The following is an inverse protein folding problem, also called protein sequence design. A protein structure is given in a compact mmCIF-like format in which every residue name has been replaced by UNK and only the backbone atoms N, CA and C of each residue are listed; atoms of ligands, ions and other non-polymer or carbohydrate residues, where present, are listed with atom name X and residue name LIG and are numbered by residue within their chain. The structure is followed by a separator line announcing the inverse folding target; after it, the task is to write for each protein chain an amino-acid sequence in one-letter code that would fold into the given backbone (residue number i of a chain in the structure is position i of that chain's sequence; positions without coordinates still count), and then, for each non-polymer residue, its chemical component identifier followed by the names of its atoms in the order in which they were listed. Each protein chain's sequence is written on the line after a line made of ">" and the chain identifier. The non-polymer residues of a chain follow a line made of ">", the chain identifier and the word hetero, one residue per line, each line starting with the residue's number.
data_IF_730697696783
#
_entry.id   IF_730697696783
#
_cell.length_a   1.000
_cell.length_b   1.000
_cell.length_c   1.000
_cell.angle_alpha   90.00
_cell.angle_beta   90.00
_cell.angle_gamma   90.00
#
_symmetry.space_group_name_H-M   'P 1'
#
loop_
_entity.id
_entity.type
_entity.pdbx_description
1 polymer ?
#
# COMPACT_ATOMS: atom_id res chain seq x y z
N UNK A 1 12.87 -0.13 28.78
CA UNK A 1 12.56 1.60 28.12
C UNK A 1 11.71 1.38 27.44
N UNK A 2 10.51 2.33 27.51
CA UNK A 2 9.61 2.64 26.13
C UNK A 2 10.41 2.73 24.97
N UNK A 3 9.18 2.44 23.57
CA UNK A 3 9.78 3.26 22.46
C UNK A 3 9.48 4.68 22.12
N UNK A 4 10.50 5.78 21.84
CA UNK A 4 10.33 7.33 21.55
C UNK A 4 9.52 7.53 20.59
N UNK A 5 9.31 6.62 19.64
CA UNK A 5 8.12 6.73 18.62
C UNK A 5 6.92 7.08 18.92
N UNK A 6 6.54 6.73 20.00
CA UNK A 6 4.55 7.34 19.97
C UNK A 6 5.13 8.83 20.99
N UNK A 7 6.26 8.82 21.85
CA UNK A 7 6.55 9.89 22.17
C UNK A 7 6.58 10.81 21.09
N UNK A 8 7.26 10.61 20.42
CA UNK A 8 7.89 11.44 18.64
C UNK A 8 6.27 11.68 18.62
N UNK A 9 5.25 10.95 18.04
CA UNK A 9 3.66 11.31 17.35
C UNK A 9 3.34 12.58 18.61
N UNK A 10 3.26 12.22 20.05
CA UNK A 10 2.79 12.79 20.88
C UNK A 10 3.13 14.66 20.38
N UNK A 11 4.59 14.59 20.82
CA UNK A 11 4.94 16.08 20.39
C UNK A 11 4.74 16.41 19.37
N UNK A 12 4.78 16.10 18.03
CA UNK A 12 4.28 16.29 16.45
C UNK A 12 2.55 16.91 16.61
N UNK A 13 1.66 16.23 17.52
CA UNK A 13 0.39 16.39 18.02
C UNK A 13 0.12 17.67 18.86
N UNK A 14 1.04 17.74 19.61
CA UNK A 14 1.07 18.62 20.83
C UNK A 14 1.30 19.96 20.25
N UNK A 15 2.29 20.23 18.78
CA UNK A 15 2.57 21.25 18.62
C UNK A 15 1.98 21.73 17.45
N UNK A 16 1.09 20.61 16.95
CA UNK A 16 -0.11 21.37 15.79
C UNK A 16 -1.48 21.59 16.51
N UNK A 17 -1.27 21.38 18.26
CA UNK A 17 -2.90 21.17 18.55
C UNK A 17 -3.87 22.88 18.76
N UNK A 18 -2.91 23.81 18.25
CA UNK A 18 -3.40 25.18 18.19
C UNK A 18 -3.81 25.54 16.83
N UNK A 19 -3.17 24.77 15.83
CA UNK A 19 -3.92 24.49 14.36
C UNK A 19 -5.30 24.52 14.26
N UNK A 20 -6.19 25.54 13.98
CA UNK A 20 -7.75 25.42 14.21
C UNK A 20 -8.06 25.60 12.20
N UNK A 21 -7.71 25.61 11.41
CA UNK A 21 -8.30 25.96 10.21
C UNK A 21 -8.69 25.13 9.66
N UNK A 22 -9.46 26.08 8.94
CA UNK A 22 -10.10 24.60 7.99
C UNK A 22 -11.98 24.49 8.72
N UNK A 23 -12.76 23.87 8.10
CA UNK A 23 -13.98 23.31 9.15
C UNK A 23 -14.21 21.59 8.60
N UNK A 24 -15.34 21.42 9.23
CA UNK A 24 -15.31 19.95 9.26
C UNK A 24 -16.73 20.12 7.74
N UNK A 25 -16.84 18.80 7.72
CA UNK A 25 -17.17 18.88 6.17
C UNK A 25 -19.44 18.37 6.46
N UNK A 26 -19.79 19.60 6.03
CA UNK A 26 -21.39 19.92 6.40
C UNK A 26 -22.54 19.40 5.72
N UNK A 27 -21.78 18.46 4.60
CA UNK A 27 -22.89 18.06 3.46
C UNK A 27 -24.23 16.69 4.01
N UNK A 28 -23.46 16.28 5.06
CA UNK A 28 -24.33 15.48 6.12
C UNK A 28 -24.35 15.69 7.42
N UNK A 29 -25.46 15.58 8.19
CA UNK A 29 -25.28 16.00 9.43
C UNK A 29 -24.67 15.40 10.39
N UNK A 30 -24.10 14.05 10.08
CA UNK A 30 -23.46 13.32 10.71
C UNK A 30 -22.03 13.61 11.08
N UNK A 31 -21.13 13.89 9.90
CA UNK A 31 -19.83 15.07 9.45
C UNK A 31 -19.69 16.18 10.25
N UNK A 32 -21.04 17.00 9.78
CA UNK A 32 -21.41 18.14 10.59
C UNK A 32 -21.27 18.26 11.49
N UNK A 33 -21.50 17.35 12.64
CA UNK A 33 -21.70 17.36 14.16
C UNK A 33 -20.46 16.64 14.87
N UNK A 34 -19.73 16.47 13.58
CA UNK A 34 -18.28 15.56 13.91
C UNK A 34 -17.44 16.04 15.06
N UNK A 35 -16.84 15.71 16.33
CA UNK A 35 -16.05 16.75 17.16
C UNK A 35 -14.98 17.42 16.35
N UNK A 36 -14.90 18.47 16.25
CA UNK A 36 -13.74 19.26 15.37
C UNK A 36 -12.27 19.41 15.99
N UNK A 37 -12.53 18.78 17.04
CA UNK A 37 -10.97 18.65 17.85
C UNK A 37 -10.19 17.60 17.96
N UNK A 38 -11.00 16.45 17.51
CA UNK A 38 -10.27 15.07 17.66
C UNK A 38 -9.09 14.82 16.68
N UNK A 39 -7.83 14.53 17.48
CA UNK A 39 -7.05 14.19 16.68
C UNK A 39 -5.78 13.43 16.98
N UNK A 40 -6.17 12.37 16.33
CA UNK A 40 -5.30 10.92 16.50
C UNK A 40 -4.68 10.65 15.42
N UNK A 41 -3.16 10.12 15.52
CA UNK A 41 -2.13 9.63 15.05
C UNK A 41 -2.08 7.79 15.28
N UNK A 42 -1.61 7.34 14.27
CA UNK A 42 -0.59 5.83 14.22
C UNK A 42 0.16 5.60 13.04
N UNK A 43 0.83 4.99 13.43
CA UNK A 43 1.85 4.32 12.45
C UNK A 43 2.21 2.77 12.76
N UNK A 44 2.00 1.94 11.48
CA UNK A 44 2.37 0.26 11.89
C UNK A 44 3.62 0.38 11.10
N UNK A 45 5.08 -0.43 11.75
CA UNK A 45 5.88 -0.56 11.01
C UNK A 45 5.44 -2.40 10.04
N UNK A 46 5.72 -2.53 8.87
CA UNK A 46 5.89 -3.76 8.18
C UNK A 46 6.03 -4.92 9.14
N UNK A 47 7.09 -4.88 9.94
CA UNK A 47 7.11 -5.83 11.43
C UNK A 47 5.55 -5.35 12.11
N UNK A 48 4.83 -5.35 11.89
CA UNK A 48 4.09 -5.15 12.63
C UNK A 48 3.52 -4.38 14.20
N UNK A 49 4.85 -3.62 14.67
CA UNK A 49 4.75 -2.80 15.78
C UNK A 49 3.99 -1.25 15.22
N UNK A 50 3.00 -1.04 16.23
CA UNK A 50 1.99 0.04 16.09
C UNK A 50 2.43 0.95 17.46
N UNK A 51 2.21 2.36 16.83
CA UNK A 51 2.67 3.10 17.90
C UNK A 51 1.59 4.70 17.65
N UNK A 52 0.94 4.85 18.47
CA UNK A 52 -0.10 5.65 17.94
C UNK A 52 -0.49 6.61 19.28
N UNK A 53 -0.70 7.60 19.20
CA UNK A 53 -1.19 8.70 20.22
C UNK A 53 -2.00 9.86 20.06
N UNK A 54 -2.74 10.58 20.64
CA UNK A 54 -4.05 11.28 20.59
C UNK A 54 -5.00 10.73 20.88
N UNK A 55 -6.00 11.25 20.32
CA UNK A 55 -7.67 10.34 19.84
C UNK A 55 -7.49 9.29 19.10
N UNK A 56 -6.41 7.93 19.41
CA UNK A 56 -6.12 6.92 18.69
C UNK A 56 -7.23 5.78 18.49
N UNK A 57 -8.41 5.84 19.67
CA UNK A 57 -9.47 4.82 19.53
C UNK A 57 -10.46 5.50 18.86
N UNK A 58 -10.44 6.90 18.56
CA UNK A 58 -11.66 7.04 18.11
C UNK A 58 -12.02 6.69 16.43
N UNK A 59 -13.21 5.75 16.83
CA UNK A 59 -14.14 5.50 15.07
C UNK A 59 -14.72 6.36 14.44
N UNK A 60 -14.58 6.45 13.15
CA UNK A 60 -14.50 7.39 12.04
C UNK A 60 -15.24 6.42 10.81
N UNK A 61 -16.08 7.17 9.90
CA UNK A 61 -16.31 6.23 8.91
C UNK A 61 -15.27 6.42 7.93
N UNK A 62 -14.83 5.49 7.01
CA UNK A 62 -13.98 5.29 6.21
C UNK A 62 -13.24 6.41 4.83
N UNK A 63 -14.73 6.28 4.62
CA UNK A 63 -15.30 7.39 3.45
C UNK A 63 -14.44 7.17 2.14
N UNK A 64 -13.98 7.89 1.37
CA UNK A 64 -12.93 8.06 0.48
C UNK A 64 -11.23 7.08 0.66
N UNK A 65 -11.43 7.10 1.89
CA UNK A 65 -10.17 6.30 2.16
C UNK A 65 -10.31 4.79 1.72
N UNK A 66 -11.09 4.38 1.73
CA UNK A 66 -11.87 2.83 1.18
C UNK A 66 -11.53 2.46 0.01
N UNK A 67 -11.13 3.35 -0.96
CA UNK A 67 -11.39 3.35 -2.78
C UNK A 67 -9.98 2.65 -3.07
N UNK A 68 -8.74 3.08 -2.36
CA UNK A 68 -7.66 2.04 -2.51
C UNK A 68 -7.81 0.38 -2.22
N UNK A 69 -8.43 0.16 -0.63
CA UNK A 69 -8.63 -1.57 -0.66
C UNK A 69 -9.78 -1.80 -1.60
N UNK A 70 -10.79 -0.94 -2.00
CA UNK A 70 -11.44 -2.11 -3.14
C UNK A 70 -11.42 -2.36 -4.17
N UNK A 71 -10.31 -0.89 -5.04
CA UNK A 71 -9.75 -1.03 -5.82
C UNK A 71 -8.26 -2.56 -5.72
N UNK A 72 -7.87 -2.76 -4.96
CA UNK A 72 -7.30 -4.07 -4.72
C UNK A 72 -8.02 -5.28 -4.56
N UNK A 73 -9.25 -5.10 -3.56
CA UNK A 73 -10.17 -6.52 -4.05
C UNK A 73 -10.80 -6.77 -5.31
N UNK A 74 -10.85 -5.62 -5.77
CA UNK A 74 -11.48 -5.75 -7.02
C UNK A 74 -10.45 -6.32 -8.64
N UNK A 75 -9.18 -6.12 -7.87
CA UNK A 75 -7.96 -6.59 -9.02
C UNK A 75 -7.77 -8.18 -8.48
N UNK A 76 -8.00 -8.39 -6.87
CA UNK A 76 -7.95 -9.92 -6.77
C UNK A 76 -9.08 -10.89 -7.64
N UNK A 77 -10.39 -10.29 -7.19
CA UNK A 77 -11.27 -10.96 -7.89
C UNK A 77 -11.76 -11.06 -9.25
N UNK A 78 -10.87 -9.97 -9.86
CA UNK A 78 -11.44 -9.47 -11.60
C UNK A 78 -10.07 -9.94 -12.15
N UNK A 79 -8.98 -9.81 -11.70
CA UNK A 79 -7.79 -9.85 -12.03
C UNK A 79 -7.31 -8.36 -13.15
N UNK A 80 -6.36 -8.05 -13.24
CA UNK A 80 -5.91 -6.85 -13.74
C UNK A 80 -6.41 -6.20 -15.15
N UNK A 81 -6.52 -6.99 -16.16
CA UNK A 81 -7.13 -6.95 -17.15
C UNK A 81 -8.43 -6.41 -17.89
N UNK A 82 -9.05 -7.07 -16.66
CA UNK A 82 -10.61 -6.77 -16.34
C UNK A 82 -11.16 -5.32 -15.54
N UNK A 83 -10.30 -5.25 -14.79
CA UNK A 83 -10.49 -3.54 -13.77
C UNK A 83 -10.35 -2.60 -14.85
N UNK A 84 -8.96 -2.77 -15.48
CA UNK A 84 -8.10 -1.78 -16.20
C UNK A 84 -9.26 -1.36 -17.47
N UNK A 85 -9.73 -2.56 -18.05
CA UNK A 85 -10.36 -1.93 -18.93
C UNK A 85 -11.94 -1.14 -18.43
N UNK A 86 -12.02 -1.29 -17.06
CA UNK A 86 -13.15 -0.86 -16.48
C UNK A 86 -13.18 0.28 -15.94
N UNK A 87 -11.71 1.19 -15.30
CA UNK A 87 -11.37 1.82 -14.96
C UNK A 87 -9.84 2.24 -15.05
N UNK A 88 -9.19 2.95 -15.55
CA UNK A 88 -8.02 3.65 -15.44
C UNK A 88 -7.00 3.90 -14.34
N UNK A 89 -5.92 3.99 -14.99
CA UNK A 89 -4.72 4.62 -13.62
C UNK A 89 -4.45 6.03 -13.71
N UNK A 90 -4.82 7.08 -14.76
CA UNK A 90 -4.52 8.16 -14.86
C UNK A 90 -4.60 9.38 -13.93
N UNK A 91 -4.13 10.33 -13.33
CA UNK A 91 -4.85 11.32 -12.68
C UNK A 91 -5.38 11.81 -13.35
N UNK A 92 -6.63 12.57 -12.75
CA UNK A 92 -8.01 13.60 -13.41
C UNK A 92 -7.72 14.57 -14.13
N UNK A 93 -6.47 15.21 -13.28
CA UNK A 93 -6.19 16.77 -13.64
C UNK A 93 -7.38 18.19 -13.80
N UNK A 94 -8.40 17.34 -13.52
CA UNK A 94 -9.72 18.08 -13.25
C UNK A 94 -9.94 18.34 -12.05
N UNK A 95 -10.59 19.51 -11.79
CA UNK A 95 -11.37 19.43 -10.08
C UNK A 95 -12.23 18.32 -9.88
N UNK A 96 -12.35 17.48 -8.24
CA UNK A 96 -13.39 16.99 -8.21
C UNK A 96 -14.60 16.81 -8.81
N UNK A 97 -14.85 17.66 -9.01
CA UNK A 97 -16.20 17.91 -9.80
C UNK A 97 -16.88 18.03 -11.43
N UNK A 98 -15.75 17.36 -11.83
CA UNK A 98 -15.94 17.13 -13.63
C UNK A 98 -15.90 15.51 -13.76
N UNK A 99 -17.05 14.94 -14.45
CA UNK A 99 -16.99 13.90 -14.84
C UNK A 99 -15.54 13.63 -15.35
N UNK A 100 -14.66 13.34 -14.96
CA UNK A 100 -13.36 13.06 -15.03
C UNK A 100 -13.31 11.47 -16.00
N UNK A 101 -13.61 10.99 -17.20
CA UNK A 101 -13.69 10.37 -18.15
C UNK A 101 -12.92 10.09 -19.05
N UNK A 102 -11.92 9.55 -19.57
CA UNK A 102 -11.03 9.18 -20.34
C UNK A 102 -11.56 9.72 -21.60
N UNK A 103 -11.31 10.49 -22.79
CA UNK A 103 -11.60 10.59 -24.64
C UNK A 103 -11.28 9.53 -25.06
N UNK A 104 -12.34 8.79 -25.65
CA UNK A 104 -12.96 7.91 -26.24
C UNK A 104 -12.90 6.25 -25.55
N UNK A 105 -12.48 5.78 -24.96
CA UNK A 105 -12.96 4.73 -24.26
C UNK A 105 -13.72 4.84 -23.04
N UNK A 106 -13.93 6.30 -22.67
CA UNK A 106 -15.35 6.67 -21.53
C UNK A 106 -14.93 6.08 -20.26
N UNK A 107 -14.12 5.27 -20.21
CA UNK A 107 -14.44 4.87 -18.56
C UNK A 107 -13.33 5.67 -17.48
N UNK A 108 -13.38 5.63 -16.10
CA UNK A 108 -12.68 6.64 -15.27
C UNK A 108 -11.86 6.84 -15.59
N UNK A 109 -10.86 8.29 -15.59
CA UNK A 109 -9.50 8.08 -15.17
C UNK A 109 -8.44 6.78 -14.12
N UNK A 110 -9.00 7.07 -12.98
CA UNK A 110 -8.43 6.53 -11.90
C UNK A 110 -9.55 6.08 -10.86
N UNK A 111 -9.08 4.89 -10.26
CA UNK A 111 -9.92 4.09 -8.82
C UNK A 111 -10.40 5.51 -7.84
N UNK A 112 -9.55 6.42 -7.68
CA UNK A 112 -9.01 7.65 -6.86
C UNK A 112 -10.11 8.37 -6.60
N UNK A 113 -11.02 8.94 -7.54
CA UNK A 113 -12.27 9.80 -7.78
C UNK A 113 -13.25 9.18 -7.65
N UNK A 114 -14.61 9.40 -7.51
CA UNK A 114 -15.92 8.81 -6.85
C UNK A 114 -15.50 8.20 -8.47
N UNK A 115 -16.05 8.74 -9.62
CA UNK A 115 -16.75 8.08 -10.71
C UNK A 115 -15.47 6.76 -11.22
N UNK A 116 -14.47 6.72 -10.71
CA UNK A 116 -13.58 5.46 -10.74
C UNK A 116 -13.89 4.49 -9.83
N UNK A 117 -14.16 5.03 -8.36
CA UNK A 117 -14.38 4.27 -6.84
C UNK A 117 -15.78 3.73 -7.24
N UNK A 118 -17.07 3.70 -7.91
CA UNK A 118 -18.33 3.43 -8.26
C UNK A 118 -18.31 2.63 -8.78
N UNK A 119 -17.43 2.44 -10.31
CA UNK A 119 -17.40 1.71 -11.04
C UNK A 119 -16.19 0.44 -10.48
N UNK A 120 -15.72 0.68 -9.44
CA UNK A 120 -14.51 -0.39 -9.04
C UNK A 120 -15.49 -1.27 -7.83
N UNK A 121 -16.12 -0.19 -7.12
CA UNK A 121 -16.82 -1.18 -6.52
C UNK A 121 -17.73 -2.56 -7.32
N UNK A 122 -18.23 -1.71 -8.27
CA UNK A 122 -19.15 -2.69 -9.18
C UNK A 122 -18.42 -3.88 -10.08
N UNK A 123 -17.10 -4.01 -9.97
CA UNK A 123 -16.30 -4.92 -10.28
C UNK A 123 -15.99 -5.65 -9.16
N UNK A 124 -16.57 -5.43 -7.63
CA UNK A 124 -16.34 -6.35 -6.89
C UNK A 124 -16.89 -7.81 -6.51
N UNK A 125 -16.15 -9.16 -6.37
CA UNK A 125 -16.69 -10.73 -6.52
C UNK A 125 -16.76 -11.29 -7.84
N UNK A 126 -18.01 -10.62 -8.89
CA UNK A 126 -18.03 -11.26 -10.05
C UNK A 126 -19.36 -10.68 -10.61
N UNK A 127 -19.33 -11.00 -11.85
CA UNK A 127 -20.83 -10.89 -12.60
C UNK A 127 -21.83 -11.34 -11.82
N UNK A 128 -22.96 -11.10 -11.57
CA UNK A 128 -24.27 -11.66 -10.96
C UNK A 128 -23.97 -11.64 -9.66
N UNK A 129 -23.11 -10.91 -9.36
CA UNK A 129 -23.13 -10.67 -7.36
C UNK A 129 -24.11 -10.06 -6.90
N UNK A 130 -24.65 -10.06 -5.96
CA UNK A 130 -25.92 -9.40 -5.06
C UNK A 130 -24.99 -8.23 -5.03
N UNK A 131 -25.60 -6.92 -4.60
CA UNK A 131 -25.50 -5.66 -3.06
C UNK A 131 -24.67 -6.29 -2.29
N UNK A 132 -25.66 -7.66 -1.53
CA UNK A 132 -25.01 -7.51 -0.15
C UNK A 132 -23.74 -7.96 -0.29
N UNK A 133 -23.49 -9.25 -1.21
CA UNK A 133 -22.09 -9.94 -1.48
C UNK A 133 -20.71 -8.83 -1.62
N UNK A 134 -21.33 -7.95 -2.66
CA UNK A 134 -20.48 -6.93 -2.97
C UNK A 134 -19.64 -5.88 -1.86
N UNK A 135 -20.87 -5.66 -1.12
CA UNK A 135 -20.19 -4.80 0.64
C UNK A 135 -19.72 -5.78 1.51
N UNK A 136 -20.07 -7.45 1.93
CA UNK A 136 -19.90 -8.31 2.72
C UNK A 136 -18.11 -8.20 1.82
N UNK A 137 -17.98 -8.68 0.52
CA UNK A 137 -16.78 -8.66 -0.12
C UNK A 137 -15.62 -7.56 0.66
N UNK A 138 -16.31 -6.21 0.53
CA UNK A 138 -14.92 -5.31 1.01
C UNK A 138 -15.60 -5.47 2.26
N UNK A 139 -16.90 -5.30 3.17
CA UNK A 139 -16.35 -5.19 5.05
C UNK A 139 -14.91 -7.01 5.14
N UNK A 140 -15.10 -7.81 4.81
CA UNK A 140 -14.36 -8.86 5.00
C UNK A 140 -12.95 -8.85 4.58
N UNK A 141 -12.95 -8.34 3.67
CA UNK A 141 -11.44 -7.83 3.40
C UNK A 141 -10.40 -6.41 3.52
N UNK A 142 -11.31 -5.38 3.88
CA UNK A 142 -11.14 -4.25 5.31
C UNK A 142 -10.75 -5.09 6.38
N UNK A 143 -11.36 -5.91 6.82
CA UNK A 143 -11.47 -6.36 8.26
C UNK A 143 -10.34 -7.31 7.94
N UNK A 144 -9.61 -8.25 7.40
CA UNK A 144 -8.73 -8.69 6.90
C UNK A 144 -7.51 -7.66 6.87
N UNK A 145 -7.39 -6.87 6.34
CA UNK A 145 -6.83 -5.91 6.19
C UNK A 145 -6.04 -5.35 7.25
N UNK A 146 -7.26 -5.07 8.44
CA UNK A 146 -6.91 -4.54 9.96
C UNK A 146 -6.80 -5.10 11.17
N UNK A 147 -6.93 -6.24 10.19
CA UNK A 147 -6.81 -7.66 11.50
C UNK A 147 -7.82 -7.43 12.75
N UNK A 148 -8.87 -7.32 12.64
CA UNK A 148 -10.08 -7.59 13.46
C UNK A 148 -11.27 -7.35 12.16
N UNK A 149 -12.62 -7.49 12.92
CA UNK A 149 -13.72 -7.06 12.11
C UNK A 149 -14.56 -5.90 12.56
N UNK A 150 -14.86 -5.57 11.39
CA UNK A 150 -15.18 -3.74 11.04
C UNK A 150 -16.40 -4.22 10.75
N UNK A 151 -17.18 -2.59 11.12
CA UNK A 151 -18.31 -2.47 11.30
C UNK A 151 -18.63 -1.69 10.03
N UNK A 152 -20.38 -1.40 10.08
CA UNK A 152 -20.60 -0.19 8.94
C UNK A 152 -21.51 0.73 9.88
N UNK A 153 -21.48 1.93 10.04
CA UNK A 153 -22.13 2.98 10.62
C UNK A 153 -23.80 3.37 10.04
N UNK A 154 -24.42 2.37 10.14
CA UNK A 154 -25.87 2.19 9.69
C UNK A 154 -26.49 4.11 9.40
N UNK A 155 -26.08 5.06 10.67
CA UNK A 155 -26.18 5.89 10.70
C UNK A 155 -25.69 7.22 9.33
N UNK A 156 -24.81 7.26 9.35
CA UNK A 156 -23.90 7.62 7.84
C UNK A 156 -24.31 7.36 7.06
N UNK A 157 -24.12 5.81 6.77
CA UNK A 157 -25.23 5.33 5.29
C UNK A 157 -25.84 5.83 5.13
N UNK A 158 -27.07 5.93 6.24
CA UNK A 158 -28.43 6.57 5.53
C UNK A 158 -28.40 7.82 5.29
N UNK A 159 -27.99 8.25 6.02
CA UNK A 159 -27.45 10.14 6.05
C UNK A 159 -26.91 10.08 4.42
N UNK A 160 -26.06 9.83 3.92
CA UNK A 160 -25.28 9.64 2.35
C UNK A 160 -25.96 9.46 1.38
N UNK A 161 -26.55 8.53 1.67
CA UNK A 161 -27.52 7.69 0.62
C UNK A 161 -28.86 8.61 0.29
N UNK A 162 -29.06 9.18 1.59
CA UNK A 162 -30.57 10.33 1.38
C UNK A 162 -30.10 11.89 0.12
N UNK A 163 -28.62 11.92 0.21
CA UNK A 163 -28.14 13.12 -0.45
C UNK A 163 -27.01 12.65 -1.35
N UNK A 164 -27.16 11.18 -1.84
CA UNK A 164 -26.56 11.04 -3.09
C UNK A 164 -26.82 11.18 -4.36
N UNK A 165 -27.46 11.96 -4.36
CA UNK A 165 -27.60 12.91 -6.30
C UNK A 165 -27.29 12.75 -7.08
N UNK A 166 -25.61 13.35 -6.52
CA UNK A 166 -24.23 13.29 -7.23
C UNK A 166 -23.62 11.62 -7.76
N UNK A 167 -23.53 11.17 -6.41
CA UNK A 167 -23.20 9.49 -7.03
C UNK A 167 -23.98 9.35 -8.36
N UNK A 168 -25.54 9.18 -8.05
CA UNK A 168 -26.73 8.65 -8.48
C UNK A 168 -26.08 9.28 -10.44
N UNK A 169 -25.88 10.56 -10.72
CA UNK A 169 -25.84 10.55 -11.57
C UNK A 169 -24.81 10.28 -12.36
N UNK A 170 -23.12 10.04 -11.12
CA UNK A 170 -21.82 9.90 -11.96
C UNK A 170 -22.28 8.39 -12.47
N UNK A 171 -23.69 7.15 -11.54
CA UNK A 171 -23.31 5.90 -11.81
C UNK A 171 -24.72 5.73 -13.15
N UNK A 172 -25.66 6.73 -13.40
CA UNK A 172 -26.26 6.51 -14.53
C UNK A 172 -25.46 6.91 -15.74
N UNK A 173 -24.64 7.89 -15.59
CA UNK A 173 -23.77 8.27 -16.23
C UNK A 173 -22.98 7.11 -17.06
N UNK A 174 -22.25 6.86 -16.03
CA UNK A 174 -21.40 5.08 -16.12
C UNK A 174 -22.05 4.19 -16.82
N UNK A 175 -23.66 3.89 -16.84
CA UNK A 175 -24.39 2.96 -17.13
C UNK A 175 -24.52 3.51 -18.46
N UNK A 176 -25.03 4.35 -18.96
CA UNK A 176 -25.19 5.04 -20.41
C UNK A 176 -23.81 4.87 -21.12
N UNK A 177 -22.91 4.53 -20.90
CA UNK A 177 -21.25 4.19 -21.41
C UNK A 177 -21.19 2.80 -21.32
N UNK A 178 -21.70 2.55 -20.89
CA UNK A 178 -21.69 0.92 -20.50
C UNK A 178 -20.43 -0.03 -19.74
N UNK A 179 -20.24 0.92 -18.66
CA UNK A 179 -19.34 0.84 -17.98
C UNK A 179 -19.60 -0.18 -16.71
N UNK A 180 -20.86 0.51 -16.20
CA UNK A 180 -21.64 -0.24 -15.38
C UNK A 180 -22.75 -0.97 -15.76
N UNK A 181 -23.23 -2.16 -14.94
CA UNK A 181 -23.94 -3.10 -15.70
C UNK A 181 -24.92 -3.70 -14.88
N UNK A 182 -24.87 -3.34 -13.80
CA UNK A 182 -25.65 -3.44 -12.48
C UNK A 182 -26.68 -1.81 -12.51
N UNK A 183 -27.82 -2.08 -11.75
CA UNK A 183 -28.40 -1.30 -11.31
C UNK A 183 -27.95 -0.05 -10.80
N UNK A 184 -27.62 1.25 -11.22
CA UNK A 184 -26.97 2.46 -10.83
C UNK A 184 -27.54 2.85 -8.98
N UNK A 185 -28.75 2.38 -8.83
CA UNK A 185 -29.01 3.06 -7.21
C UNK A 185 -28.60 1.48 -6.28
N UNK A 186 -28.38 0.30 -6.88
CA UNK A 186 -27.78 -0.88 -6.09
C UNK A 186 -26.22 -0.65 -6.55
N UNK A 187 -25.47 0.15 -6.89
CA UNK A 187 -24.11 0.04 -6.97
C UNK A 187 -23.86 1.43 -6.23
N UNK A 188 -24.72 2.74 -6.34
CA UNK A 188 -24.87 3.64 -5.17
C UNK A 188 -24.62 3.24 -4.04
N UNK A 189 -25.63 2.57 -3.77
CA UNK A 189 -25.88 1.68 -2.33
C UNK A 189 -24.88 1.08 -1.45
N UNK A 190 -24.28 0.33 -2.60
CA UNK A 190 -23.03 -0.87 -1.86
C UNK A 190 -21.92 0.00 -1.76
N UNK A 191 -21.41 0.89 -2.77
CA UNK A 191 -20.54 2.09 -2.44
C UNK A 191 -20.41 2.98 -1.61
N UNK A 192 -22.10 3.38 -0.98
CA UNK A 192 -22.14 4.42 0.33
C UNK A 192 -21.86 3.67 1.70
N UNK A 193 -22.58 1.81 1.54
CA UNK A 193 -22.13 0.99 2.79
C UNK A 193 -20.50 0.81 2.42
N UNK A 194 -19.34 0.54 1.54
CA UNK A 194 -18.29 1.03 1.81
C UNK A 194 -17.90 1.56 2.17
N UNK A 195 -18.27 3.01 1.92
CA UNK A 195 -17.61 4.47 2.70
C UNK A 195 -17.87 4.46 4.13
N UNK A 196 -18.94 3.54 4.65
CA UNK A 196 -19.51 3.86 6.08
C UNK A 196 -19.07 2.72 6.77
N UNK A 197 -18.17 2.08 6.43
CA UNK A 197 -17.22 1.12 7.08
C UNK A 197 -16.59 1.71 8.51
N UNK A 198 -16.64 1.56 9.34
CA UNK A 198 -15.85 2.42 11.23
C UNK A 198 -14.17 1.61 11.03
N UNK A 199 -13.63 2.70 11.47
CA UNK A 199 -12.09 2.41 11.44
C UNK A 199 -11.16 3.24 12.19
N UNK A 200 -10.76 3.22 13.07
CA UNK A 200 -9.69 3.73 13.81
C UNK A 200 -7.91 4.37 13.28
N UNK A 201 -7.58 5.34 13.90
CA UNK A 201 -6.29 5.43 13.33
C UNK A 201 -5.26 4.24 12.87
N UNK A 202 -5.66 3.74 14.61
CA UNK A 202 -4.58 2.38 14.28
C UNK A 202 -5.34 1.13 13.65
N UNK A 203 -6.26 0.93 12.85
CA UNK A 203 -6.69 0.41 11.85
C UNK A 203 -6.39 0.63 10.22
N UNK A 204 -6.21 1.84 10.14
CA UNK A 204 -6.08 2.27 8.89
C UNK A 204 -4.05 1.92 8.97
N UNK A 205 -3.80 2.72 10.21
CA UNK A 205 -1.87 2.12 9.98
C UNK A 205 -1.47 0.70 9.52
N UNK A 206 -2.51 0.08 10.14
CA UNK A 206 -2.35 -1.55 9.99
C UNK A 206 -2.72 -1.60 8.64
N UNK A 207 -3.61 -1.32 7.87
CA UNK A 207 -4.43 -1.64 6.57
C UNK A 207 -2.88 -1.07 5.25
N UNK A 208 -2.57 0.14 5.96
CA UNK A 208 -1.69 0.96 4.78
C UNK A 208 -0.13 0.33 4.75
N UNK A 209 0.03 -0.46 6.26
CA UNK A 209 0.88 -1.30 6.58
C UNK A 209 1.05 -2.39 5.80
N UNK A 210 0.14 -3.62 5.52
CA UNK A 210 0.10 -4.66 4.57
C UNK A 210 -0.16 -4.04 3.28
N UNK A 211 -0.16 -2.75 2.37
CA UNK A 211 0.08 -2.06 1.25
C UNK A 211 1.63 -1.71 1.25
N UNK A 212 2.14 -1.74 2.24
CA UNK A 212 3.48 -1.34 2.31
C UNK A 212 4.19 -2.55 2.19
N UNK A 213 3.83 -3.39 2.50
CA UNK A 213 4.25 -4.70 3.01
C UNK A 213 4.26 -5.95 2.09
N UNK A 214 4.01 -5.47 0.82
CA UNK A 214 3.77 -5.75 -0.34
C UNK A 214 2.46 -6.93 -0.08
N UNK A 215 1.58 -6.88 0.63
CA UNK A 215 -0.11 -7.10 0.82
C UNK A 215 0.38 -8.36 1.48
N UNK A 216 1.16 -8.43 2.33
CA UNK A 216 1.22 -9.02 3.43
C UNK A 216 1.17 -8.61 4.87
N UNK A 217 -0.24 -8.81 5.36
CA UNK A 217 -0.54 -8.53 7.04
C UNK A 217 0.51 -8.38 8.12
N UNK A 218 0.70 -7.21 8.98
CA UNK A 218 2.00 -7.47 9.27
C UNK A 218 1.94 -7.85 10.47
N UNK A 219 1.06 -8.22 11.48
CA UNK A 219 0.80 -8.85 12.77
C UNK A 219 0.36 -10.59 12.32
N UNK A 220 -0.25 -10.36 11.44
CA UNK A 220 -0.66 -12.04 11.08
C UNK A 220 0.38 -12.67 10.35
N UNK A 221 1.20 -12.12 9.80
CA UNK A 221 2.06 -12.83 8.41
C UNK A 221 1.15 -13.45 7.19
N UNK A 222 -0.03 -13.26 7.76
CA UNK A 222 -1.29 -13.67 6.54
C UNK A 222 -0.89 -12.73 4.69
N UNK A 223 -0.40 -13.62 3.76
CA UNK A 223 -0.83 -12.39 2.25
C UNK A 223 -2.12 -12.33 2.05
N UNK A 224 -2.58 -11.46 2.25
CA UNK A 224 -4.05 -11.08 1.47
C UNK A 224 -3.90 -10.69 0.26
N UNK A 225 -2.98 -9.98 -0.63
CA UNK A 225 -2.79 -9.81 -1.91
C UNK A 225 -1.53 -10.47 -2.67
N UNK A 226 -1.30 -10.71 -3.68
CA UNK A 226 0.29 -10.67 -4.56
C UNK A 226 0.78 -8.99 -4.30
N UNK A 227 2.16 -9.08 -4.31
CA UNK A 227 3.13 -8.27 -4.10
C UNK A 227 2.77 -6.89 -5.95
N UNK A 228 2.27 -7.74 -6.73
CA UNK A 228 1.98 -6.99 -8.09
C UNK A 228 0.83 -6.29 -7.83
N UNK A 229 -0.18 -6.82 -7.01
CA UNK A 229 -1.66 -5.78 -6.28
C UNK A 229 -1.46 -4.45 -5.66
N UNK A 230 -0.59 -5.21 -4.37
CA UNK A 230 0.05 -4.20 -3.60
C UNK A 230 0.74 -2.74 -4.46
N UNK A 231 1.56 -3.18 -5.48
CA UNK A 231 2.05 -2.01 -5.92
C UNK A 231 1.22 -1.42 -7.11
N UNK A 232 0.40 -2.12 -7.87
CA UNK A 232 -0.61 -1.41 -8.45
C UNK A 232 -1.53 -0.28 -7.67
N UNK A 233 -2.18 -0.93 -6.36
CA UNK A 233 -2.43 0.00 -5.78
C UNK A 233 -1.54 1.35 -5.52
N UNK A 234 -0.57 0.70 -4.29
CA UNK A 234 0.30 1.97 -4.21
C UNK A 234 0.72 2.78 -5.40
N UNK A 235 0.84 2.08 -6.72
CA UNK A 235 1.10 2.88 -7.86
C UNK A 235 -0.30 3.95 -7.81
N UNK A 236 -1.23 3.76 -7.97
CA UNK A 236 -2.76 4.70 -8.18
C UNK A 236 -2.79 5.54 -7.24
N UNK A 237 -2.61 5.07 -5.87
CA UNK A 237 -3.06 5.97 -4.37
C UNK A 237 -1.01 7.10 -4.90
N UNK A 238 -0.10 6.45 -5.20
CA UNK A 238 1.31 7.91 -5.72
C UNK A 238 0.34 8.59 -6.86
N UNK A 239 -0.31 8.44 -7.88
CA UNK A 239 -0.32 9.31 -8.85
C UNK A 239 -2.40 10.19 -8.86
N UNK A 240 -2.79 9.24 -7.84
CA UNK A 240 -4.28 10.35 -7.88
C UNK A 240 -4.42 10.48 -6.57
N UNK A 241 -3.93 9.86 -4.97
CA UNK A 241 -4.83 9.90 -4.18
C UNK A 241 -4.88 11.34 -3.21
N UNK A 242 -4.02 11.95 -4.03
CA UNK A 242 -4.16 13.63 -3.20
C UNK A 242 -4.86 14.63 -4.26
N UNK A 243 -5.40 13.98 -4.70
CA UNK A 243 -6.27 14.74 -6.02
C UNK A 243 -5.62 15.76 -6.90
N UNK A 244 -5.82 17.10 -7.26
CA UNK A 244 -5.01 17.88 -7.37
C UNK A 244 -3.70 18.64 -7.02
N UNK A 245 -3.76 17.89 -5.80
CA UNK A 245 -2.64 18.19 -4.99
C UNK A 245 -1.24 17.47 -5.35
N UNK A 246 -1.14 16.14 -5.58
CA UNK A 246 -0.52 15.28 -5.76
C UNK A 246 1.18 15.71 -6.59
N UNK A 247 1.32 16.58 -6.81
CA UNK A 247 2.43 17.37 -7.44
C UNK A 247 3.24 17.85 -6.23
N UNK A 248 2.54 18.94 -5.24
CA UNK A 248 3.09 19.33 -4.28
C UNK A 248 3.18 18.23 -2.82
N UNK A 249 2.43 17.20 -2.83
CA UNK A 249 2.40 16.19 -1.71
C UNK A 249 3.60 15.92 -2.26
N UNK A 250 3.85 15.00 -3.30
CA UNK A 250 4.93 14.33 -3.61
C UNK A 250 6.19 15.00 -3.44
N UNK A 251 6.45 16.44 -3.62
CA UNK A 251 7.60 17.15 -3.02
C UNK A 251 7.66 17.76 -1.90
N UNK A 252 6.49 17.80 -0.96
CA UNK A 252 6.68 18.20 0.48
C UNK A 252 6.55 17.00 1.08
N UNK A 253 5.97 15.50 0.92
CA UNK A 253 5.14 14.88 1.83
C UNK A 253 5.83 13.17 1.17
N UNK A 254 5.32 13.09 0.15
CA UNK A 254 6.49 12.29 -0.93
C UNK A 254 5.89 10.27 -0.45
N UNK A 255 5.34 10.88 0.59
CA UNK A 255 4.12 9.18 1.11
C UNK A 255 2.84 9.21 0.29
N UNK A 256 2.52 8.19 -0.59
CA UNK A 256 1.47 7.26 -0.99
C UNK A 256 0.32 7.56 -0.42
N UNK A 257 -0.47 8.39 -0.17
CA UNK A 257 -1.68 8.41 0.63
C UNK A 257 -3.40 8.65 0.09
N UNK A 258 -4.16 8.90 0.84
CA UNK A 258 -5.25 8.98 0.38
C UNK A 258 -6.33 9.55 1.59
N UNK A 259 -6.68 10.98 1.28
CA UNK A 259 -7.72 11.31 2.47
C UNK A 259 -9.15 11.23 2.28
N UNK A 260 -9.92 11.20 3.64
CA UNK A 260 -11.22 10.75 3.88
C UNK A 260 -12.07 12.36 4.09
N UNK A 261 -13.15 12.59 3.64
CA UNK A 261 -14.01 14.02 4.06
C UNK A 261 -14.15 14.03 5.83
N UNK A 262 -14.06 12.38 6.30
CA UNK A 262 -14.37 12.44 7.93
C UNK A 262 -12.98 12.89 8.79
N UNK A 263 -12.11 13.62 7.98
CA UNK A 263 -10.69 14.08 8.58
C UNK A 263 -9.84 12.95 8.89
N UNK A 264 -10.32 11.62 8.23
CA UNK A 264 -9.06 10.73 8.00
C UNK A 264 -8.06 10.80 7.24
N UNK A 265 -6.62 10.79 7.08
CA UNK A 265 -5.55 10.63 6.30
C UNK A 265 -4.60 9.05 6.14
N UNK A 266 -4.76 8.27 5.26
CA UNK A 266 -4.28 7.35 4.98
C UNK A 266 -2.74 7.51 4.37
N UNK A 267 -1.99 7.10 4.95
CA UNK A 267 -0.40 6.98 4.10
C UNK A 267 -0.20 5.37 3.88
N UNK A 268 0.62 5.16 2.86
CA UNK A 268 1.51 3.79 2.91
C UNK A 268 2.82 3.94 2.45
N UNK A 269 4.43 3.95 3.17
CA UNK A 269 5.42 4.28 2.69
C UNK A 269 5.87 2.44 2.12
N UNK A 270 6.24 2.15 1.36
CA UNK A 270 6.56 0.99 0.18
C UNK A 270 7.42 0.48 1.67
N UNK A 271 7.59 -0.69 1.93
CA UNK A 271 8.38 -1.38 2.32
C UNK A 271 8.93 -0.45 4.33
N UNK A 272 8.21 0.30 4.40
CA UNK A 272 8.77 0.37 6.08
C UNK A 272 7.43 0.85 6.63
N UNK A 273 6.42 1.25 6.84
CA UNK A 273 5.03 1.85 7.23
C UNK A 273 3.89 1.83 6.43
N UNK A 274 2.80 1.79 7.96
CA UNK A 274 1.72 2.45 7.21
C UNK A 274 1.61 3.62 8.34
N UNK A 275 0.72 4.87 8.11
CA UNK A 275 0.70 6.22 8.66
C UNK A 275 -1.03 6.16 8.40
N UNK A 276 -1.39 6.75 9.61
CA UNK A 276 -2.64 7.51 10.06
C UNK A 276 -2.88 8.58 10.86
N UNK A 277 -3.92 9.20 10.12
CA UNK A 277 -4.29 10.69 10.78
C UNK A 277 -5.70 10.59 11.04
N UNK A 278 -6.37 11.37 11.64
CA UNK A 278 -7.26 11.20 11.91
C UNK A 278 -7.99 13.16 12.46
N UNK A 279 -8.38 13.99 12.03
CA UNK A 279 -8.42 15.77 12.25
C UNK A 279 -9.40 16.40 11.34
N UNK A 280 -10.87 16.30 12.13
CA UNK A 280 -11.80 16.64 11.44
C UNK A 280 -11.91 17.86 10.40
N UNK A 281 -11.16 19.07 10.62
CA UNK A 281 -11.18 20.05 9.86
C UNK A 281 -10.34 19.97 8.54
N UNK A 282 -11.29 20.56 7.38
CA UNK A 282 -10.36 20.20 6.62
C UNK A 282 -9.68 21.38 5.43
N UNK A 283 -9.36 21.47 4.71
CA UNK A 283 -8.96 22.88 4.12
C UNK A 283 -9.85 22.97 2.39
N UNK A 284 -9.97 23.80 2.14
CA UNK A 284 -10.53 24.01 0.73
C UNK A 284 -10.71 22.71 -0.38
N UNK A 285 -10.07 21.75 -0.57
CA UNK A 285 -9.57 20.34 -1.40
C UNK A 285 -10.30 19.29 -0.60
N UNK A 286 -11.24 19.68 0.73
CA UNK A 286 -11.23 18.60 1.36
C UNK A 286 -10.20 17.79 2.02
N UNK A 287 -9.43 17.40 2.24
CA UNK A 287 -8.38 17.43 2.82
C UNK A 287 -7.98 17.63 4.34
N UNK A 288 -7.64 16.74 5.42
CA UNK A 288 -7.22 16.60 6.73
C UNK A 288 -6.35 17.83 6.68
N UNK A 289 -6.57 19.62 7.74
CA UNK A 289 -5.47 20.22 7.45
C UNK A 289 -4.48 19.52 8.64
N UNK A 290 -5.28 19.59 9.71
CA UNK A 290 -3.69 18.80 10.74
C UNK A 290 -3.37 17.51 9.95
N UNK A 291 -4.26 16.37 9.82
CA UNK A 291 -3.09 15.50 9.16
C UNK A 291 -2.32 15.63 7.47
N UNK A 292 -2.34 16.64 7.07
CA UNK A 292 -1.39 17.29 5.77
C UNK A 292 -0.23 17.96 6.59
N UNK A 293 -0.31 18.16 7.95
CA UNK A 293 1.00 19.26 8.62
C UNK A 293 1.91 17.88 9.47
N UNK A 294 0.82 16.94 9.84
CA UNK A 294 1.56 15.82 10.65
C UNK A 294 2.03 14.87 9.72
N UNK A 295 2.01 14.20 8.13
CA UNK A 295 2.79 13.97 7.09
C UNK A 295 3.97 14.94 6.63
N UNK A 296 3.78 16.48 6.55
CA UNK A 296 4.72 16.58 6.55
C UNK A 296 5.85 16.69 8.03
N UNK A 297 5.48 16.53 8.64
CA UNK A 297 6.54 16.65 9.89
C UNK A 297 6.95 15.19 9.94
N UNK A 298 6.29 14.67 9.70
CA UNK A 298 7.04 13.27 9.09
C UNK A 298 8.21 12.83 8.09
N UNK A 299 7.57 13.39 7.24
CA UNK A 299 8.88 13.29 5.90
C UNK A 299 9.70 14.02 6.32
N UNK A 300 10.03 15.63 7.02
CA UNK A 300 10.83 16.36 7.47
C UNK A 300 11.96 15.45 8.17
N UNK A 301 10.85 15.17 9.69
CA UNK A 301 11.95 15.37 10.83
C UNK A 301 12.52 13.81 11.04
N UNK A 302 11.83 12.77 10.11
CA UNK A 302 12.26 11.42 10.08
C UNK A 302 12.33 10.44 8.76
N UNK A 303 12.92 11.58 7.70
CA UNK A 303 13.16 10.69 6.60
C UNK A 303 12.07 9.92 5.55
N UNK A 304 10.71 10.36 6.19
CA UNK A 304 9.65 9.29 5.65
C UNK A 304 9.29 9.76 4.14
N UNK A 305 10.13 9.62 3.36
CA UNK A 305 10.09 10.02 1.90
C UNK A 305 9.90 8.79 0.85
N UNK A 306 9.17 8.71 -0.21
CA UNK A 306 9.50 7.47 -1.25
C UNK A 306 10.42 7.97 -1.83
N UNK A 307 10.88 8.76 -2.49
CA UNK A 307 11.94 9.43 -3.40
C UNK A 307 13.25 9.44 -2.43
N UNK A 308 13.34 9.91 -1.02
CA UNK A 308 14.37 9.61 -0.41
C UNK A 308 15.09 8.09 -0.12
N UNK A 309 16.10 8.38 -1.26
CA UNK A 309 16.68 6.80 -1.29
C UNK A 309 18.32 7.29 -0.64
N UNK A 310 18.58 6.28 0.81
CA UNK A 310 19.75 6.34 1.13
C UNK A 310 20.66 5.00 0.11
N UNK A 311 21.74 6.30 -0.83
CA UNK A 311 22.35 5.06 -1.78
C UNK A 311 23.24 4.21 -0.75
N UNK A 312 23.08 2.93 -0.08
CA UNK A 312 23.94 2.18 0.37
C UNK A 312 24.05 1.44 -0.44
N UNK A 313 25.44 1.23 -1.18
CA UNK A 313 25.76 0.57 -2.15
C UNK A 313 25.37 -1.19 -1.44
N UNK A 314 25.23 -2.01 -1.92
CA UNK A 314 24.87 -3.51 -1.59
C UNK A 314 25.34 -4.47 -0.52
N UNK A 315 25.05 -3.90 0.81
CA UNK A 315 25.39 -4.22 2.27
C UNK A 315 25.28 -6.22 1.91
N UNK A 316 24.75 -6.36 0.92
CA UNK A 316 24.39 -8.02 0.90
C UNK A 316 25.76 -8.91 0.75
N UNK A 317 26.50 -8.33 -0.12
CA UNK A 317 27.75 -9.24 0.05
C UNK A 317 28.60 -8.22 1.09
N UNK A 318 28.48 -9.30 2.49
CA UNK A 318 29.01 -9.30 3.92
C UNK A 318 30.70 -9.26 4.14
N UNK A 319 30.67 -10.02 2.67
CA UNK A 319 32.75 -10.46 2.98
C UNK A 319 32.88 -11.54 2.30
N UNK A 320 33.98 -11.48 1.49
CA UNK A 320 34.64 -12.56 0.47
C UNK A 320 35.80 -12.81 1.11
N UNK A 321 36.21 -14.23 1.36
CA UNK A 321 37.01 -15.03 2.01
C UNK A 321 37.60 -16.26 1.53
N UNK A 322 38.74 -16.31 1.63
CA UNK A 322 39.22 -17.95 0.51
C UNK A 322 39.73 -18.35 1.04
N UNK A 323 39.92 -19.54 1.55
CA UNK A 323 40.65 -21.23 2.10
C UNK A 323 40.01 -22.36 1.34
N UNK A 324 41.59 -22.72 1.56
CA UNK A 324 41.84 -24.20 1.28
C UNK A 324 41.43 -24.05 -0.87
N UNK A 325 41.66 -23.34 -1.34
CA UNK A 325 41.08 -23.05 -2.67
C UNK A 325 39.59 -23.11 -3.07
N UNK A 326 39.05 -22.68 -2.14
CA UNK A 326 37.25 -21.87 -2.13
C UNK A 326 37.40 -20.89 -1.82
N UNK A 327 36.11 -19.97 -2.65
CA UNK A 327 36.11 -18.40 -2.39
C UNK A 327 34.47 -18.96 -1.92
N UNK A 328 34.67 -18.33 -0.57
CA UNK A 328 33.25 -18.49 0.07
C UNK A 328 32.38 -16.92 -0.17
N UNK A 329 31.33 -16.85 -0.40
CA UNK A 329 30.61 -15.17 -0.29
C UNK A 329 29.84 -15.23 0.61
N UNK A 330 30.00 -14.44 1.65
CA UNK A 330 29.12 -14.22 2.86
C UNK A 330 28.02 -13.87 2.61
N UNK A 331 27.08 -14.00 2.16
CA UNK A 331 25.73 -13.04 1.91
C UNK A 331 24.42 -12.57 3.06
N UNK A 332 23.97 -11.36 3.30
CA UNK A 332 23.11 -10.87 3.88
C UNK A 332 22.17 -10.10 3.95
N UNK A 333 20.75 -10.13 4.85
CA UNK A 333 19.58 -9.53 4.64
C UNK A 333 18.61 -9.95 3.23
N UNK A 334 18.23 -8.69 2.45
CA UNK A 334 17.63 -8.93 1.93
C UNK A 334 17.92 -9.02 -0.10
N UNK A 335 17.92 -10.16 -0.56
CA UNK A 335 18.54 -10.05 -1.71
C UNK A 335 17.73 -9.60 -2.76
N UNK A 336 17.65 -8.85 -3.28
CA UNK A 336 16.98 -8.12 -4.70
C UNK A 336 18.02 -7.95 -5.62
N UNK A 337 17.79 -7.22 -6.56
CA UNK A 337 18.33 -6.79 -7.91
C UNK A 337 19.95 -6.06 -7.53
N UNK A 338 19.83 -5.22 -6.54
CA UNK A 338 21.36 -4.51 -6.29
C UNK A 338 22.77 -5.26 -5.34
N UNK A 339 21.21 -6.29 -4.54
CA UNK A 339 22.01 -7.44 -4.08
C UNK A 339 22.50 -8.18 -5.21
N UNK A 340 22.00 -8.93 -5.42
CA UNK A 340 22.14 -9.90 -6.67
C UNK A 340 23.63 -9.34 -7.71
N UNK A 341 23.06 -8.26 -8.13
CA UNK A 341 24.22 -7.29 -9.09
C UNK A 341 25.49 -7.38 -8.32
N UNK A 342 25.42 -6.88 -6.40
CA UNK A 342 26.70 -6.98 -6.20
C UNK A 342 27.41 -8.35 -6.15
N UNK A 343 26.70 -9.38 -6.03
CA UNK A 343 27.20 -10.66 -5.89
C UNK A 343 27.39 -11.28 -7.18
N UNK A 344 26.87 -10.64 -7.95
CA UNK A 344 27.30 -11.20 -9.44
C UNK A 344 28.93 -10.72 -9.90
N UNK A 345 28.87 -9.55 -9.74
CA UNK A 345 30.14 -8.48 -9.41
C UNK A 345 31.27 -8.89 -9.12
N UNK A 346 31.15 -9.44 -7.55
CA UNK A 346 31.90 -10.39 -6.64
C UNK A 346 32.26 -11.14 -7.23
N UNK A 347 31.39 -12.23 -7.88
CA UNK A 347 31.69 -13.83 -8.49
C UNK A 347 32.45 -13.41 -9.54
N UNK A 348 32.33 -12.25 -10.76
CA UNK A 348 33.04 -12.13 -11.91
C UNK A 348 34.26 -11.41 -11.80
N UNK A 349 34.36 -10.65 -10.83
CA UNK A 349 35.72 -10.67 -9.45
C UNK A 349 36.88 -11.48 -9.14
N UNK A 350 36.10 -12.41 -8.89
CA UNK A 350 36.88 -13.95 -8.10
C UNK A 350 37.39 -14.90 -9.33
N UNK A 351 38.76 -14.26 -9.49
CA UNK A 351 39.17 -15.18 -10.53
C UNK A 351 40.47 -15.96 -9.93
N UNK A 352 40.58 -16.25 -8.68
CA UNK A 352 40.53 -17.00 -7.80
C UNK A 352 39.66 -18.61 -7.50
N UNK A 353 40.81 -19.76 -7.47
CA UNK A 353 40.25 -20.66 -6.75
C UNK A 353 39.46 -21.54 -7.61
N UNK A 354 39.30 -22.96 -7.25
CA UNK A 354 38.62 -24.18 -7.56
C UNK A 354 37.44 -24.35 -7.73
N UNK A 355 36.79 -23.20 -6.65
CA UNK A 355 35.33 -23.96 -5.94
C UNK A 355 34.77 -22.03 -5.73
N UNK A 356 33.65 -22.34 -5.63
CA UNK A 356 32.89 -20.90 -5.34
C UNK A 356 31.55 -21.37 -4.16
N UNK A 357 31.72 -20.85 -3.21
CA UNK A 357 30.74 -21.07 -1.97
C UNK A 357 29.78 -19.57 -1.65
N UNK A 358 28.48 -19.96 -1.73
CA UNK A 358 27.59 -18.70 -1.55
C UNK A 358 27.11 -19.55 -0.02
N UNK A 359 27.48 -18.82 0.91
CA UNK A 359 26.60 -18.28 2.20
C UNK A 359 25.29 -17.54 2.56
N UNK A 360 24.21 -18.36 2.37
CA UNK A 360 22.97 -17.44 3.01
C UNK A 360 22.94 -17.76 4.31
N UNK A 361 23.24 -18.09 5.22
CA UNK A 361 22.70 -18.33 6.47
C UNK A 361 22.45 -16.92 7.69
N UNK A 362 22.75 -15.74 6.49
CA UNK A 362 22.48 -14.75 7.05
C UNK A 362 21.21 -14.07 6.38
N UNK A 363 20.82 -15.08 5.30
CA UNK A 363 20.08 -13.99 4.19
C UNK A 363 18.53 -14.00 5.10
N UNK A 364 17.89 -12.82 4.75
CA UNK A 364 16.58 -12.85 5.79
C UNK A 364 15.48 -13.49 4.92
N UNK A 365 15.28 -13.09 2.84
CA UNK A 365 14.21 -13.19 1.83
C UNK A 365 15.40 -12.86 0.66
N UNK A 366 14.75 -13.76 -0.70
CA UNK A 366 15.27 -13.65 -1.92
C UNK A 366 13.75 -12.73 -2.54
N UNK A 367 14.05 -12.22 -3.45
CA UNK A 367 12.82 -12.23 -4.44
C UNK A 367 13.30 -12.84 -5.76
N UNK A 368 12.28 -13.51 -6.91
CA UNK A 368 12.49 -13.79 -8.24
C UNK A 368 13.39 -13.42 -8.74
N UNK A 369 14.10 -12.09 -8.93
CA UNK A 369 15.26 -11.25 -9.45
C UNK A 369 16.54 -12.00 -9.01
N UNK A 370 16.50 -11.49 -7.33
CA UNK A 370 18.18 -12.03 -6.71
C UNK A 370 18.34 -13.44 -7.10
N UNK A 371 17.08 -14.20 -7.23
CA UNK A 371 17.18 -15.91 -7.14
C UNK A 371 17.59 -16.01 -8.80
N UNK A 372 16.80 -15.57 -9.71
CA UNK A 372 17.58 -15.89 -10.98
C UNK A 372 19.33 -15.03 -10.92
N UNK A 373 19.34 -14.10 -10.78
CA UNK A 373 20.68 -13.73 -10.61
C UNK A 373 21.52 -14.82 -9.61
N UNK A 374 21.62 -15.24 -8.80
CA UNK A 374 22.34 -15.82 -7.87
C UNK A 374 22.45 -17.30 -8.76
N UNK A 375 21.55 -17.98 -9.16
CA UNK A 375 21.56 -19.12 -9.96
C UNK A 375 22.56 -19.36 -11.14
N UNK A 376 22.35 -17.97 -11.94
CA UNK A 376 22.89 -17.58 -13.02
C UNK A 376 24.33 -17.17 -13.11
N UNK A 377 24.89 -16.89 -11.89
CA UNK A 377 25.97 -16.62 -11.09
C UNK A 377 26.51 -17.67 -11.05
N UNK A 378 26.18 -18.82 -10.46
CA UNK A 378 26.49 -20.07 -9.71
C UNK A 378 27.23 -20.98 -11.18
N UNK A 379 25.37 -20.69 -12.00
CA UNK A 379 25.53 -21.46 -13.51
C UNK A 379 27.14 -21.25 -14.16
N UNK A 380 27.58 -20.04 -14.27
CA UNK A 380 28.63 -19.52 -15.05
C UNK A 380 30.03 -20.00 -14.66
N UNK A 381 29.83 -19.76 -12.97
CA UNK A 381 31.17 -20.29 -12.30
C UNK A 381 31.27 -21.64 -12.62
N UNK A 382 30.43 -22.74 -12.68
CA UNK A 382 30.59 -23.94 -13.34
C UNK A 382 30.73 -24.27 -14.46
N UNK A 383 30.29 -23.15 -15.61
CA UNK A 383 30.86 -23.74 -17.08
C UNK A 383 32.07 -22.97 -16.88
N UNK A 384 32.59 -22.15 -15.97
CA UNK A 384 34.12 -21.75 -16.13
C UNK A 384 34.73 -22.91 -15.06
N UNK A 385 34.14 -24.56 -15.04
CA UNK A 385 35.01 -25.50 -14.43
C UNK A 385 35.60 -25.39 -13.12
N UNK A 386 34.45 -24.42 -12.37
CA UNK A 386 34.81 -24.11 -10.89
C UNK A 386 33.38 -25.49 -10.28
N UNK A 387 33.49 -26.25 -9.08
CA UNK A 387 32.80 -26.28 -8.41
C UNK A 387 32.00 -25.33 -8.05
N UNK A 388 30.74 -25.49 -7.46
CA UNK A 388 29.68 -24.70 -6.68
C UNK A 388 29.12 -24.90 -5.79
N UNK A 389 29.14 -24.28 -4.36
CA UNK A 389 28.38 -24.83 -3.42
C UNK A 389 27.35 -23.67 -2.45
N UNK A 390 26.29 -24.45 -1.91
CA UNK A 390 25.80 -23.48 -1.24
C UNK A 390 25.27 -23.90 0.39
N UNK A 391 25.67 -23.11 1.42
CA UNK A 391 25.26 -23.33 2.76
C UNK A 391 23.46 -22.30 2.79
N UNK A 392 22.99 -22.91 2.87
CA UNK A 392 21.58 -22.66 3.26
C UNK A 392 20.49 -23.07 4.36
N UNK A 393 20.96 -22.76 5.36
CA UNK A 393 20.56 -23.74 6.40
C UNK A 393 18.78 -23.35 6.31
N UNK A 394 18.09 -22.06 6.09
CA UNK A 394 16.72 -22.05 6.57
C UNK A 394 15.95 -21.79 5.53
N UNK A 395 16.79 -22.94 4.45
CA UNK A 395 15.76 -22.90 2.69
C UNK A 395 15.46 -21.31 2.11
N UNK A 396 16.02 -20.46 2.25
CA UNK A 396 15.87 -19.34 1.55
C UNK A 396 15.74 -19.18 -0.14
N UNK A 397 16.73 -20.56 -0.59
CA UNK A 397 16.96 -20.63 -1.79
C UNK A 397 15.98 -21.92 -2.62
N UNK A 398 15.15 -22.73 -2.17
CA UNK A 398 14.54 -23.73 -2.40
C UNK A 398 14.81 -23.98 -4.11
N UNK A 399 14.85 -25.33 -4.13
CA UNK A 399 14.80 -26.10 -5.30
C UNK A 399 16.25 -25.21 -6.16
N UNK A 400 17.55 -25.42 -6.26
CA UNK A 400 18.68 -24.42 -6.51
C UNK A 400 19.44 -25.12 -7.97
N UNK A 401 17.87 -25.04 -8.62
CA UNK A 401 18.17 -25.61 -10.29
C UNK A 401 19.14 -24.48 -10.70
N UNK A 402 20.24 -25.11 -11.21
CA UNK A 402 21.19 -23.69 -12.19
C UNK A 402 20.75 -23.02 -13.66
N UNK A 403 19.47 -23.74 -13.94
CA UNK A 403 18.47 -23.89 -15.21
C UNK A 403 19.38 -25.04 -16.54
N UNK A 404 20.02 -25.77 -16.17
CA UNK A 404 20.25 -27.06 -17.09
C UNK A 404 19.98 -28.12 -16.18
N UNK A 405 19.21 -28.55 -15.17
CA UNK A 405 19.28 -29.45 -14.42
C UNK A 405 20.53 -30.15 -13.74
N UNK A 406 21.11 -29.15 -13.26
CA UNK A 406 22.21 -29.80 -12.61
C UNK A 406 22.28 -28.45 -10.67
N UNK A 407 22.29 -29.18 -10.12
CA UNK A 407 22.14 -28.70 -8.82
C UNK A 407 24.17 -27.89 -7.84
N UNK A 408 23.86 -27.33 -7.71
CA UNK A 408 25.51 -26.84 -6.18
C UNK A 408 24.88 -27.76 -5.56
N UNK A 409 26.42 -27.95 -4.68
CA UNK A 409 26.63 -28.92 -3.46
C UNK A 409 26.26 -28.14 -2.44
N UNK A 410 25.31 -29.15 -1.65
CA UNK A 410 24.25 -28.20 -0.48
C UNK A 410 25.41 -29.03 0.83
N UNK A 411 25.36 -27.62 1.62
CA UNK A 411 26.68 -27.76 2.70
C UNK A 411 25.84 -27.59 4.09
N UNK A 412 26.03 -28.52 5.22
CA UNK A 412 25.25 -28.04 6.30
C UNK A 412 25.97 -26.88 7.36
#
# INVERSE_FOLDING_TARGET
>A
MRSPVGDYLQEVLDALADERSGAVADYIPDLANADPDVFGAAVTTVAGRTYAAGDDEVEFSIQSISKPFAYAAALLDRGKETVLAAVGVEPSGEAFNELSLETGSRRPKNPMINVGAIATHDLLVGPGASVADKVERAREFFSALAGRELGIDESVFASELATADRNLSIAHMLRNYGVLQDDPHEVVEGYTRQCSITVTVGDLAVMGATLANGGVQPRTGERLMPPEVARQTLTVMAAAGMYDGVGEWFATVGIPAKSGVAGGLLGALPGQCGIAVVSPRLDAHGNSVRGIKVFQRLSADMGMHLMDSVPYGSTVLRGVHTSGGETVFELQGVIQFSGGEAVLHGLESDTSGTAVVLDLSRVDRMNDVGRRMLLEGLRRMRLDGRAVALIDPDRVLPDPDLGDGTLPEIRG
#
